data_IF_744118303102
#
_entry.id   IF_744118303102
#
_cell.length_a   1.000
_cell.length_b   1.000
_cell.length_c   1.000
_cell.angle_alpha   90.00
_cell.angle_beta   90.00
_cell.angle_gamma   90.00
#
_symmetry.space_group_name_H-M   'P 1'
#
loop_
_entity.id
_entity.type
_entity.pdbx_description
1 polymer ?
#
# COMPACT_ATOMS: atom_id res chain seq x y z
N UNK A 1 -29.28 -31.15 26.94
CA UNK A 1 -28.02 -29.94 27.27
C UNK A 1 -27.77 -29.30 25.70
N UNK A 2 -28.62 -27.77 25.96
CA UNK A 2 -28.65 -27.37 24.45
C UNK A 2 -27.28 -26.31 24.90
N UNK A 3 -26.39 -26.36 24.13
CA UNK A 3 -25.42 -25.28 23.85
C UNK A 3 -25.73 -24.21 22.94
N UNK A 4 -26.01 -22.93 23.84
CA UNK A 4 -26.42 -21.82 23.09
C UNK A 4 -24.68 -21.56 22.53
N UNK A 5 -24.97 -21.22 20.50
CA UNK A 5 -23.89 -20.60 20.20
C UNK A 5 -24.19 -18.72 20.61
N UNK A 6 -23.56 -18.54 21.56
CA UNK A 6 -22.79 -17.16 21.35
C UNK A 6 -22.09 -16.42 20.15
N UNK A 7 -23.67 -15.89 19.17
CA UNK A 7 -22.86 -14.98 17.50
C UNK A 7 -22.57 -13.98 18.63
N UNK A 8 -20.93 -13.45 18.58
CA UNK A 8 -20.70 -12.13 18.65
C UNK A 8 -21.27 -11.30 17.25
N UNK A 9 -21.84 -11.13 17.75
CA UNK A 9 -22.57 -9.12 16.79
C UNK A 9 -21.37 -8.90 16.76
N UNK A 10 -20.27 -8.77 15.74
CA UNK A 10 -19.34 -7.58 15.88
C UNK A 10 -20.09 -6.48 15.22
N UNK A 11 -20.29 -5.77 15.48
CA UNK A 11 -20.92 -4.39 15.42
C UNK A 11 -19.62 -3.62 14.42
N UNK A 12 -20.12 -3.51 13.39
CA UNK A 12 -19.12 -2.85 11.98
C UNK A 12 -19.59 -1.51 12.53
N UNK A 13 -17.66 -1.29 12.97
CA UNK A 13 -17.16 -0.07 13.24
C UNK A 13 -16.79 0.57 11.63
N UNK A 14 -18.41 1.30 11.22
CA UNK A 14 -18.32 2.50 10.32
C UNK A 14 -18.20 3.80 10.38
N UNK A 15 -17.78 4.02 9.29
CA UNK A 15 -18.07 5.53 9.66
C UNK A 15 -19.30 6.34 10.42
N UNK A 16 -19.04 6.34 11.08
CA UNK A 16 -20.34 6.96 11.89
C UNK A 16 -20.20 8.26 12.19
N UNK A 17 -21.35 9.59 13.55
CA UNK A 17 -20.80 10.68 13.13
C UNK A 17 -19.86 10.84 14.93
N UNK A 18 -20.05 9.62 15.32
CA UNK A 18 -19.13 9.88 17.14
C UNK A 18 -17.65 9.54 16.13
N UNK A 19 -17.08 8.56 14.80
CA UNK A 19 -15.93 8.27 14.68
C UNK A 19 -15.36 9.63 13.59
N UNK A 20 -16.33 10.26 12.80
CA UNK A 20 -15.76 11.20 12.53
C UNK A 20 -15.42 12.79 13.08
N UNK A 21 -16.12 13.22 14.54
CA UNK A 21 -16.12 13.92 15.05
C UNK A 21 -14.33 13.54 15.48
N UNK A 22 -14.55 11.96 16.46
CA UNK A 22 -12.88 11.29 16.33
C UNK A 22 -12.00 12.73 15.47
N UNK A 23 -12.08 11.49 14.38
CA UNK A 23 -10.94 12.48 13.09
C UNK A 23 -10.47 13.95 13.24
N UNK A 24 -12.23 14.45 13.26
CA UNK A 24 -11.64 16.19 13.27
C UNK A 24 -11.31 16.71 14.28
N UNK A 25 -11.29 16.47 15.76
CA UNK A 25 -11.78 17.07 16.63
C UNK A 25 -11.16 16.18 18.21
N UNK A 26 -10.86 15.36 17.94
CA UNK A 26 -10.47 14.18 18.75
C UNK A 26 -8.69 14.37 19.21
N UNK A 27 -8.18 13.83 20.40
CA UNK A 27 -6.53 13.74 20.73
C UNK A 27 -6.15 13.08 19.50
N UNK A 28 -4.73 13.18 19.67
CA UNK A 28 -4.25 12.34 18.97
C UNK A 28 -4.17 10.57 18.79
N UNK A 29 -4.41 10.55 19.67
CA UNK A 29 -5.04 8.79 20.31
C UNK A 29 -5.79 8.33 19.37
N UNK A 30 -7.05 9.09 19.91
CA UNK A 30 -8.41 8.97 19.55
C UNK A 30 -8.23 9.30 17.77
N UNK A 31 -7.77 10.16 17.12
CA UNK A 31 -7.34 10.35 15.69
C UNK A 31 -6.96 8.91 15.16
N UNK A 32 -5.53 8.45 15.20
CA UNK A 32 -5.34 6.93 15.63
C UNK A 32 -6.02 6.01 15.28
N UNK A 33 -6.28 5.88 16.28
CA UNK A 33 -7.95 4.73 16.79
C UNK A 33 -8.72 4.57 15.65
N UNK A 34 -9.28 5.97 15.40
CA UNK A 34 -10.64 6.15 14.86
C UNK A 34 -10.29 5.63 13.37
N UNK A 35 -9.01 5.80 12.73
CA UNK A 35 -8.72 5.79 11.21
C UNK A 35 -7.83 4.26 11.37
N UNK A 36 -7.65 3.71 12.11
CA UNK A 36 -7.10 2.17 12.03
C UNK A 36 -7.99 1.68 12.21
N UNK A 37 -9.31 1.99 12.88
CA UNK A 37 -10.27 0.76 13.09
C UNK A 37 -11.30 1.16 11.67
N UNK A 38 -11.27 2.01 11.30
CA UNK A 38 -11.77 2.20 10.11
C UNK A 38 -11.09 1.06 8.90
N UNK A 39 -9.93 0.98 8.69
CA UNK A 39 -9.17 0.27 7.83
C UNK A 39 -9.21 -1.33 8.10
N UNK A 40 -8.91 -1.33 9.31
CA UNK A 40 -9.89 -2.66 9.87
C UNK A 40 -10.94 -3.56 9.31
N UNK A 41 -11.79 -2.60 9.81
CA UNK A 41 -13.30 -2.86 9.08
C UNK A 41 -13.10 -2.82 8.22
N UNK A 42 -12.59 -2.61 6.94
CA UNK A 42 -12.74 -2.37 5.46
C UNK A 42 -13.65 -1.39 5.04
N UNK A 43 -14.38 -0.33 5.92
CA UNK A 43 -15.13 0.35 6.27
C UNK A 43 -14.78 1.44 4.41
N UNK A 44 -15.21 0.94 3.06
CA UNK A 44 -15.43 2.12 1.51
C UNK A 44 -15.63 3.51 1.72
N UNK A 45 -16.86 3.34 2.80
CA UNK A 45 -17.39 4.80 2.84
C UNK A 45 -16.58 5.97 3.28
N UNK A 46 -15.43 5.46 4.59
CA UNK A 46 -13.94 6.37 5.21
C UNK A 46 -13.63 6.69 4.16
N UNK A 47 -13.03 6.36 3.35
CA UNK A 47 -11.81 6.47 2.18
C UNK A 47 -12.23 8.11 1.28
N UNK A 48 -13.60 8.97 1.28
CA UNK A 48 -13.36 10.09 0.99
C UNK A 48 -12.78 11.25 1.49
N UNK A 49 -13.25 10.83 3.39
CA UNK A 49 -13.12 11.78 4.24
C UNK A 49 -11.43 11.38 4.83
N UNK A 50 -11.17 10.22 5.00
CA UNK A 50 -9.71 9.73 5.22
C UNK A 50 -8.69 10.54 4.20
N UNK A 51 -9.05 10.62 2.55
CA UNK A 51 -8.30 11.38 1.67
C UNK A 51 -8.43 12.64 1.78
N UNK A 52 -9.99 13.49 2.29
CA UNK A 52 -9.84 14.75 2.30
C UNK A 52 -9.16 15.17 3.08
N UNK A 53 -9.21 14.55 4.46
CA UNK A 53 -8.14 14.83 5.82
C UNK A 53 -6.52 14.64 5.36
N UNK A 54 -6.26 13.62 4.56
CA UNK A 54 -5.10 13.55 4.42
C UNK A 54 -4.60 14.85 3.16
N UNK A 55 -5.24 15.25 2.40
CA UNK A 55 -5.27 15.98 1.61
C UNK A 55 -5.26 17.85 1.94
N UNK A 56 -5.59 17.18 3.17
CA UNK A 56 -6.05 18.98 3.73
C UNK A 56 -6.99 19.38 3.23
N UNK A 57 -8.42 18.89 3.09
CA UNK A 57 -9.56 19.32 2.71
C UNK A 57 -10.88 19.17 3.68
N UNK A 58 -10.23 18.55 4.85
CA UNK A 58 -11.27 18.59 5.95
C UNK A 58 -11.32 19.89 6.46
N UNK A 59 -12.71 20.20 6.95
CA UNK A 59 -12.90 21.19 8.03
C UNK A 59 -13.67 20.98 9.03
N UNK A 60 -13.63 22.02 10.02
CA UNK A 60 -15.04 21.17 11.37
C UNK A 60 -14.43 22.93 12.27
N UNK A 61 -15.68 22.79 12.46
CA UNK A 61 -15.65 23.92 13.97
C UNK A 61 -15.66 23.20 15.16
N UNK A 62 -15.67 24.39 16.39
CA UNK A 62 -15.67 23.29 17.83
C UNK A 62 -17.10 22.78 17.77
N UNK A 63 -18.28 23.01 17.00
CA UNK A 63 -19.22 22.11 16.88
C UNK A 63 -20.15 22.46 15.67
N UNK A 64 -20.91 21.34 15.24
CA UNK A 64 -21.47 20.75 14.37
C UNK A 64 -20.81 19.91 12.90
N UNK A 65 -21.51 19.92 11.81
CA UNK A 65 -20.86 19.04 11.01
C UNK A 65 -19.67 19.23 10.53
N UNK A 66 -18.99 18.07 10.42
CA UNK A 66 -17.61 18.21 9.64
C UNK A 66 -17.90 18.01 7.82
N UNK A 67 -16.96 18.95 7.33
CA UNK A 67 -17.25 19.15 5.83
C UNK A 67 -15.79 18.73 5.33
N UNK A 68 -16.28 18.38 3.95
CA UNK A 68 -14.85 18.42 3.10
C UNK A 68 -15.16 19.43 1.90
N UNK A 69 -13.91 19.95 1.57
CA UNK A 69 -13.95 21.03 0.49
C UNK A 69 -13.37 20.46 -0.71
N UNK A 70 -14.52 20.35 -1.80
CA UNK A 70 -14.63 19.44 -3.04
C UNK A 70 -14.36 21.19 -4.31
N UNK A 71 -13.11 21.56 -4.49
CA UNK A 71 -13.03 22.31 -5.46
C UNK A 71 -13.47 24.20 -5.28
N UNK A 72 -13.68 24.24 -4.05
CA UNK A 72 -14.39 25.19 -3.26
C UNK A 72 -16.33 25.32 -3.25
N UNK A 73 -16.37 23.71 -3.27
CA UNK A 73 -17.66 23.58 -3.00
C UNK A 73 -17.74 22.69 -0.93
N UNK A 74 -18.59 23.12 -0.33
CA UNK A 74 -18.55 22.56 0.76
C UNK A 74 -19.32 21.24 0.66
N UNK A 75 -18.84 20.21 1.14
CA UNK A 75 -20.04 18.84 1.43
C UNK A 75 -19.66 18.13 2.87
N UNK A 76 -21.03 18.03 3.29
CA UNK A 76 -21.14 17.54 4.38
C UNK A 76 -20.00 15.65 4.70
N UNK A 77 -19.34 15.47 5.31
CA UNK A 77 -18.07 14.26 5.13
C UNK A 77 -19.10 13.23 5.52
N UNK A 78 -20.16 13.32 6.23
CA UNK A 78 -20.87 11.60 6.41
C UNK A 78 -21.25 11.33 5.22
N UNK A 79 -22.76 12.86 4.96
CA UNK A 79 -23.57 12.40 4.08
C UNK A 79 -23.23 12.56 2.40
N UNK A 80 -22.47 13.14 2.36
CA UNK A 80 -21.73 13.71 1.01
C UNK A 80 -22.73 14.85 0.58
N UNK A 81 -23.65 16.00 1.43
CA UNK A 81 -24.52 16.56 1.14
C UNK A 81 -24.42 17.61 1.05
N UNK A 82 -24.70 18.52 -0.63
CA UNK A 82 -23.90 20.16 -0.39
C UNK A 82 -24.16 20.61 0.70
N UNK A 83 -23.43 21.48 1.59
CA UNK A 83 -23.45 22.35 3.08
C UNK A 83 -22.87 24.00 2.97
N UNK A 84 -23.39 24.48 3.03
CA UNK A 84 -22.90 25.98 3.63
C UNK A 84 -21.64 26.62 4.23
N UNK A 85 -21.05 27.14 4.03
CA UNK A 85 -19.95 27.70 4.40
C UNK A 85 -20.57 28.40 6.04
N UNK A 86 -19.28 27.88 7.32
CA UNK A 86 -19.89 28.71 8.38
C UNK A 86 -18.05 29.60 8.47
N UNK A 87 -18.62 30.54 9.62
CA UNK A 87 -17.54 31.13 9.34
C UNK A 87 -16.33 30.97 10.53
N UNK A 88 -17.05 29.57 11.60
CA UNK A 88 -16.08 28.63 12.30
C UNK A 88 -15.66 27.70 11.87
N UNK A 89 -15.21 27.62 10.48
CA UNK A 89 -14.49 26.26 10.00
C UNK A 89 -13.47 26.88 9.87
N UNK A 90 -12.41 25.56 11.06
CA UNK A 90 -11.03 25.37 10.82
C UNK A 90 -11.11 24.53 9.74
N UNK A 91 -9.82 24.19 8.93
CA UNK A 91 -8.71 23.75 8.33
C UNK A 91 -8.49 21.95 9.38
N UNK A 92 -8.63 21.05 9.33
CA UNK A 92 -8.42 19.80 10.31
C UNK A 92 -7.10 19.62 10.31
N UNK A 93 -5.74 20.21 10.45
CA UNK A 93 -4.20 19.76 10.59
C UNK A 93 -3.99 18.07 10.82
N UNK A 94 -3.38 17.83 10.25
CA UNK A 94 -2.61 16.44 10.40
C UNK A 94 -1.46 16.95 10.82
N UNK A 95 -0.68 15.93 11.99
CA UNK A 95 0.82 15.94 11.84
C UNK A 95 1.70 14.54 11.02
N UNK A 96 2.89 14.39 11.21
CA UNK A 96 3.65 13.67 10.46
C UNK A 96 2.96 11.67 10.89
N UNK A 97 2.36 11.65 12.29
CA UNK A 97 1.79 10.48 13.06
C UNK A 97 0.84 10.15 12.34
N UNK A 98 -0.22 10.93 12.27
CA UNK A 98 -1.52 10.81 11.71
C UNK A 98 -1.46 10.56 10.18
N UNK A 99 -0.32 11.33 9.16
CA UNK A 99 -0.16 11.32 8.16
C UNK A 99 0.20 9.58 7.50
N UNK A 100 1.21 9.20 8.39
CA UNK A 100 1.25 7.62 7.86
C UNK A 100 0.18 6.44 8.27
N UNK A 101 -0.70 7.20 9.24
CA UNK A 101 -1.91 6.41 9.67
C UNK A 101 -3.03 6.15 8.97
N UNK A 102 -3.59 7.81 8.06
CA UNK A 102 -4.01 8.01 6.84
C UNK A 102 -3.37 7.04 5.85
N UNK A 103 -2.16 7.52 5.93
CA UNK A 103 -1.21 6.54 4.70
C UNK A 103 -1.81 5.17 4.48
N UNK A 104 -1.73 4.29 5.64
CA UNK A 104 -1.53 3.16 5.55
C UNK A 104 -3.22 2.71 5.66
N UNK A 105 -4.22 3.65 6.32
CA UNK A 105 -5.56 3.30 6.31
C UNK A 105 -5.81 3.25 4.73
N UNK A 106 -5.75 4.07 3.86
CA UNK A 106 -5.91 4.21 2.07
C UNK A 106 -5.32 3.01 1.56
N UNK A 107 -4.45 2.67 1.82
CA UNK A 107 -3.63 1.65 0.92
C UNK A 107 -4.64 0.06 1.39
N UNK A 108 -4.76 0.02 3.21
CA UNK A 108 -5.48 -0.86 3.17
C UNK A 108 -6.88 -1.46 2.88
N UNK A 109 -7.69 -0.06 3.07
CA UNK A 109 -9.00 -0.38 2.09
C UNK A 109 -9.14 -0.41 0.62
N UNK A 110 -7.90 0.36 -0.44
CA UNK A 110 -7.62 -0.01 -1.82
C UNK A 110 -7.16 -1.26 -2.31
N UNK A 111 -6.73 -2.08 -1.08
CA UNK A 111 -6.84 -3.30 -1.57
C UNK A 111 -8.02 -4.13 -1.64
N UNK A 112 -9.10 -3.73 -1.15
CA UNK A 112 -10.17 -4.31 -1.28
C UNK A 112 -11.04 -3.49 -2.43
N UNK A 113 -10.77 -3.02 -3.19
CA UNK A 113 -11.25 -1.51 -3.75
C UNK A 113 -12.30 -2.09 -4.56
N UNK A 114 -13.09 -1.81 -5.48
CA UNK A 114 -14.45 -2.43 -6.43
C UNK A 114 -13.50 -2.12 -7.68
N UNK A 115 -12.93 -1.28 -7.97
CA UNK A 115 -11.88 -1.08 -9.31
C UNK A 115 -10.88 -1.58 -9.23
N UNK A 116 -10.40 -2.18 -10.58
CA UNK A 116 -9.21 -3.08 -10.29
C UNK A 116 -8.07 -2.34 -10.71
N UNK A 117 -7.85 -1.11 -10.90
CA UNK A 117 -6.71 -0.75 -11.10
C UNK A 117 -6.20 0.17 -9.76
N UNK A 118 -7.72 0.23 -9.22
CA UNK A 118 -7.06 1.10 -7.69
C UNK A 118 -6.71 -0.16 -6.87
N UNK A 119 -6.81 -0.94 -7.15
CA UNK A 119 -6.01 -2.46 -6.19
C UNK A 119 -5.00 -2.67 -6.65
N UNK A 120 -4.57 -2.41 -7.41
CA UNK A 120 -3.25 -3.12 -8.64
C UNK A 120 -2.20 -1.77 -8.07
N UNK A 121 -2.59 -0.57 -7.87
CA UNK A 121 -2.01 0.36 -7.79
C UNK A 121 -1.90 0.59 -5.90
N UNK A 122 -2.50 -0.19 -5.31
CA UNK A 122 -2.36 -0.05 -3.55
C UNK A 122 -1.32 -1.28 -3.78
N UNK A 123 -1.32 -2.78 -4.38
CA UNK A 123 -0.42 -3.14 -3.79
C UNK A 123 0.84 -3.14 -4.93
N UNK A 124 0.97 -2.26 -5.21
CA UNK A 124 2.60 -1.70 -6.33
C UNK A 124 3.09 -0.50 -5.24
N UNK A 125 2.30 0.26 -4.43
CA UNK A 125 2.78 1.22 -3.78
C UNK A 125 3.50 0.64 -2.28
N UNK A 126 2.81 -0.40 -2.24
CA UNK A 126 3.38 -1.35 -1.04
C UNK A 126 4.57 -1.68 -1.49
N UNK A 127 5.15 -2.09 -2.74
CA UNK A 127 6.19 -2.87 -3.24
C UNK A 127 7.55 -1.95 -3.45
N UNK A 128 6.90 -0.72 -3.67
CA UNK A 128 7.70 0.73 -3.12
C UNK A 128 8.30 0.96 -2.12
N UNK A 129 7.20 1.15 -1.47
CA UNK A 129 7.06 1.59 0.22
C UNK A 129 6.87 0.26 1.33
N UNK A 130 7.29 -0.40 1.64
CA UNK A 130 6.99 -1.71 1.95
C UNK A 130 6.66 -1.45 3.53
N UNK A 131 5.50 -1.47 4.07
CA UNK A 131 5.05 -2.31 5.56
C UNK A 131 4.69 -2.87 6.02
N UNK A 132 5.45 -3.62 6.69
CA UNK A 132 5.28 -5.15 7.61
C UNK A 132 3.89 -5.24 8.05
N UNK A 133 3.56 -3.86 9.01
CA UNK A 133 2.08 -4.11 9.85
C UNK A 133 0.59 -4.40 8.59
N UNK A 134 1.27 -4.08 6.85
CA UNK A 134 0.21 -4.16 6.23
C UNK A 134 -0.17 -5.36 5.63
N UNK A 135 0.78 -6.19 6.34
CA UNK A 135 0.92 -8.55 6.27
C UNK A 135 -0.34 -8.86 5.79
N UNK A 136 -1.24 -8.74 6.99
CA UNK A 136 -2.14 -9.17 7.29
C UNK A 136 -3.61 -8.80 6.48
N UNK A 137 -3.74 -7.64 6.21
CA UNK A 137 -4.57 -6.75 4.52
C UNK A 137 -4.38 -7.31 3.54
N UNK A 138 -2.91 -7.84 2.92
CA UNK A 138 -3.01 -8.08 2.01
C UNK A 138 -3.39 -9.62 1.62
N UNK A 139 -3.27 -10.37 3.12
CA UNK A 139 -3.50 -11.44 3.32
C UNK A 139 -4.84 -11.90 2.86
N UNK A 140 -5.23 -11.16 3.45
CA UNK A 140 -7.27 -11.16 3.36
C UNK A 140 -6.90 -10.71 1.72
N UNK A 141 -6.87 -9.67 1.43
CA UNK A 141 -6.85 -9.27 0.06
C UNK A 141 -6.56 -10.54 -0.97
N UNK A 142 -5.04 -11.46 -1.40
CA UNK A 142 -5.00 -12.49 -1.75
C UNK A 142 -6.27 -13.47 -1.64
N UNK A 143 -7.04 -13.77 -0.69
CA UNK A 143 -8.42 -14.74 -0.79
C UNK A 143 -9.24 -14.47 -1.63
N UNK A 144 -9.38 -13.33 -1.61
CA UNK A 144 -10.69 -12.82 -2.18
C UNK A 144 -10.40 -12.19 -4.00
N UNK A 145 -9.41 -12.28 -4.12
CA UNK A 145 -8.70 -11.23 -5.25
C UNK A 145 -8.88 -12.35 -6.54
N UNK A 146 -9.51 -12.09 -8.05
CA UNK A 146 -9.69 -13.18 -8.81
C UNK A 146 -8.97 -12.87 -10.47
N UNK A 147 -8.42 -11.39 -10.13
CA UNK A 147 -7.65 -10.63 -11.16
C UNK A 147 -6.34 -11.85 -11.23
N UNK A 148 -5.57 -12.08 -12.32
CA UNK A 148 -4.31 -12.68 -11.87
C UNK A 148 -3.16 -11.71 -12.11
N UNK A 149 -3.26 -10.24 -12.22
CA UNK A 149 -2.15 -9.24 -12.49
C UNK A 149 -2.21 -8.84 -11.46
N UNK A 150 -3.51 -8.53 -10.60
CA UNK A 150 -3.39 -8.60 -9.27
C UNK A 150 -3.16 -9.45 -8.05
N UNK A 151 -3.62 -10.48 -8.60
CA UNK A 151 -2.84 -11.60 -7.83
C UNK A 151 -1.20 -12.02 -7.51
N UNK A 152 -0.68 -12.06 -8.68
CA UNK A 152 0.61 -11.59 -8.74
C UNK A 152 1.42 -10.95 -8.18
N UNK A 153 0.66 -9.56 -8.70
CA UNK A 153 1.54 -8.49 -7.61
C UNK A 153 1.54 -8.45 -6.33
N UNK A 154 0.01 -8.89 -5.24
CA UNK A 154 0.18 -9.24 -4.28
C UNK A 154 0.69 -10.09 -3.79
N UNK A 155 1.11 -11.59 -4.28
CA UNK A 155 1.74 -12.78 -4.33
C UNK A 155 3.32 -11.90 -3.72
N UNK A 156 3.49 -11.41 -4.50
CA UNK A 156 5.37 -10.25 -4.52
C UNK A 156 5.01 -9.56 -3.59
N UNK A 157 4.29 -8.95 -3.16
CA UNK A 157 3.89 -7.80 -2.24
C UNK A 157 3.76 -8.89 -1.00
N UNK A 158 3.08 -9.70 -0.59
CA UNK A 158 3.11 -10.78 0.32
C UNK A 158 4.92 -11.04 0.80
N UNK A 159 5.30 -11.85 0.17
CA UNK A 159 6.82 -12.28 0.09
C UNK A 159 7.61 -10.80 0.94
N UNK A 160 7.38 -9.47 -0.11
CA UNK A 160 8.34 -8.47 0.59
C UNK A 160 8.16 -8.28 2.13
N UNK A 161 6.71 -8.29 2.22
CA UNK A 161 6.39 -8.25 3.80
C UNK A 161 6.84 -9.09 4.79
N UNK A 162 7.13 -10.61 4.10
CA UNK A 162 6.87 -11.64 4.85
C UNK A 162 8.63 -11.72 5.13
N UNK A 163 9.10 -11.21 4.89
CA UNK A 163 10.80 -10.92 5.14
C UNK A 163 11.00 -10.89 6.44
N UNK A 164 10.52 -9.75 7.07
CA UNK A 164 10.11 -9.28 8.62
C UNK A 164 9.43 -9.68 9.47
N UNK A 165 8.91 -10.93 8.76
CA UNK A 165 7.98 -12.11 9.87
C UNK A 165 8.53 -12.49 10.57
N UNK A 166 8.22 -12.89 11.36
CA UNK A 166 8.74 -13.26 13.48
C UNK A 166 9.23 -14.66 13.04
N UNK A 167 8.50 -15.59 12.20
CA UNK A 167 8.87 -16.99 12.12
C UNK A 167 10.08 -17.19 10.89
N UNK A 168 11.09 -17.98 11.11
CA UNK A 168 11.91 -18.40 10.03
C UNK A 168 11.47 -19.05 9.22
N UNK A 169 10.77 -19.26 9.14
CA UNK A 169 9.54 -20.38 8.35
C UNK A 169 9.31 -19.76 7.07
N UNK A 170 8.48 -18.60 7.21
CA UNK A 170 7.83 -17.72 6.47
C UNK A 170 9.00 -16.48 6.26
N UNK A 171 10.16 -16.38 6.59
CA UNK A 171 11.40 -15.56 6.09
C UNK A 171 11.89 -16.83 5.03
N UNK A 172 12.14 -17.48 4.91
CA UNK A 172 12.65 -18.50 3.95
C UNK A 172 11.72 -18.50 3.03
N UNK A 173 10.33 -18.86 3.07
CA UNK A 173 9.52 -19.25 2.28
C UNK A 173 9.25 -17.19 1.08
N UNK A 174 9.56 -16.40 1.83
CA UNK A 174 9.40 -14.99 1.31
C UNK A 174 10.88 -15.02 0.35
N UNK A 175 11.74 -15.64 0.73
CA UNK A 175 13.07 -14.94 -0.05
C UNK A 175 12.60 -16.07 -1.13
N UNK A 176 12.19 -17.12 -0.98
CA UNK A 176 12.12 -18.19 -2.42
C UNK A 176 11.44 -17.56 -3.54
N UNK A 177 10.30 -16.95 -2.37
CA UNK A 177 9.43 -16.98 -3.80
C UNK A 177 10.16 -14.98 -4.05
N UNK A 178 10.58 -14.16 -3.59
CA UNK A 178 11.48 -13.38 -4.10
C UNK A 178 12.06 -13.16 -5.28
N UNK A 179 13.26 -14.80 -5.21
CA UNK A 179 13.95 -15.75 -5.91
C UNK A 179 13.73 -15.41 -7.62
N UNK A 180 12.18 -15.71 -7.42
CA UNK A 180 11.25 -15.70 -8.76
C UNK A 180 10.72 -14.60 -9.56
N UNK A 181 10.70 -13.27 -8.49
CA UNK A 181 10.59 -12.19 -9.17
C UNK A 181 12.01 -11.24 -9.29
N UNK A 182 12.88 -11.15 -9.67
CA UNK A 182 13.93 -10.78 -9.97
C UNK A 182 13.88 -9.49 -10.31
N UNK A 183 14.38 -8.02 -9.95
CA UNK A 183 14.30 -6.79 -9.50
C UNK A 183 15.23 -5.95 -8.57
N UNK A 184 15.08 -4.54 -9.29
CA UNK A 184 16.17 -4.01 -8.15
C UNK A 184 15.28 -3.89 -6.60
N UNK A 185 14.15 -3.66 -6.54
CA UNK A 185 13.69 -3.84 -5.26
C UNK A 185 14.08 -5.12 -4.56
N UNK A 186 13.02 -6.28 -5.38
CA UNK A 186 13.75 -7.56 -4.38
C UNK A 186 15.45 -7.61 -3.90
N UNK A 187 16.27 -7.45 -4.90
CA UNK A 187 17.93 -6.97 -4.57
C UNK A 187 17.90 -6.64 -3.27
N UNK A 188 17.36 -5.01 -3.06
CA UNK A 188 17.23 -4.01 -2.06
C UNK A 188 16.98 -5.09 -0.54
N UNK A 189 15.59 -5.50 -0.47
CA UNK A 189 15.07 -5.97 0.56
C UNK A 189 15.96 -7.36 0.90
N UNK A 190 15.63 -8.00 0.25
CA UNK A 190 16.82 -9.38 0.30
C UNK A 190 18.46 -8.69 1.38
N UNK A 191 19.09 -7.46 0.49
CA UNK A 191 19.79 -7.29 0.90
C UNK A 191 20.21 -6.72 2.77
N UNK A 192 18.80 -5.84 2.51
CA UNK A 192 18.50 -5.39 4.04
C UNK A 192 18.39 -6.72 5.12
N UNK A 193 17.71 -7.23 4.27
CA UNK A 193 17.22 -8.29 5.76
C UNK A 193 18.18 -9.43 5.96
N UNK A 194 19.26 -9.59 5.10
CA UNK A 194 20.43 -10.60 5.06
C UNK A 194 21.22 -9.68 6.05
N UNK A 195 21.27 -8.39 6.05
CA UNK A 195 22.13 -7.96 7.35
C UNK A 195 22.27 -7.87 8.50
N UNK A 196 20.67 -7.96 8.80
CA UNK A 196 20.28 -8.20 10.18
C UNK A 196 19.15 -9.79 10.12
N UNK A 197 19.93 -10.74 9.81
CA UNK A 197 19.41 -12.20 9.64
C UNK A 197 20.64 -12.97 10.45
N UNK A 198 19.90 -13.74 12.15
CA UNK A 198 21.13 -14.49 12.71
C UNK A 198 20.38 -15.99 12.49
N UNK A 199 19.36 -16.17 12.01
CA UNK A 199 18.92 -17.90 11.61
C UNK A 199 19.83 -18.57 10.64
N UNK A 200 20.55 -19.12 10.77
CA UNK A 200 21.83 -20.23 9.64
C UNK A 200 20.86 -20.40 8.34
N UNK A 201 19.44 -21.21 8.54
CA UNK A 201 18.58 -21.81 7.41
C UNK A 201 18.15 -20.57 6.88
N UNK A 202 17.66 -19.35 7.20
CA UNK A 202 17.22 -18.42 6.46
C UNK A 202 18.71 -17.60 6.03
N UNK A 203 19.69 -17.49 6.12
CA UNK A 203 20.66 -16.94 5.89
C UNK A 203 21.29 -17.83 4.44
N UNK A 204 21.03 -18.79 4.53
CA UNK A 204 21.38 -19.65 3.24
C UNK A 204 20.40 -19.36 2.24
N UNK A 205 19.08 -19.62 2.58
CA UNK A 205 17.92 -18.92 1.67
C UNK A 205 17.85 -17.21 0.69
N UNK A 206 18.42 -16.51 2.07
CA UNK A 206 18.40 -14.99 1.86
C UNK A 206 19.57 -14.98 0.28
N UNK A 207 20.94 -15.71 0.85
CA UNK A 207 21.78 -15.80 0.29
C UNK A 207 22.21 -16.30 -1.03
N UNK A 208 21.17 -17.39 -1.52
CA UNK A 208 20.59 -18.06 -2.79
C UNK A 208 19.62 -17.33 -3.38
N UNK A 209 18.53 -16.66 -3.14
CA UNK A 209 17.78 -15.82 -3.39
C UNK A 209 18.65 -14.28 -4.12
N UNK A 210 19.62 -13.41 -3.27
CA UNK A 210 20.46 -12.80 -3.78
C UNK A 210 21.34 -13.19 -4.77
N UNK A 211 21.64 -14.00 -4.88
CA UNK A 211 22.99 -14.44 -5.66
C UNK A 211 21.99 -14.82 -7.23
N UNK A 212 20.49 -15.26 -7.49
CA UNK A 212 20.03 -15.53 -8.09
C UNK A 212 19.08 -14.41 -8.98
N UNK A 213 18.72 -13.56 -8.40
CA UNK A 213 18.63 -12.06 -8.49
C UNK A 213 19.45 -11.48 -9.08
N UNK A 214 20.78 -11.40 -8.78
CA UNK A 214 22.13 -10.42 -9.49
C UNK A 214 22.20 -11.03 -10.40
N UNK A 215 22.26 -12.51 -10.62
CA UNK A 215 22.78 -13.27 -11.94
C UNK A 215 21.53 -12.96 -12.77
N UNK A 216 20.08 -12.81 -12.59
CA UNK A 216 18.88 -12.33 -13.53
C UNK A 216 19.36 -11.19 -14.04
N UNK A 217 19.65 -10.08 -13.13
CA UNK A 217 19.82 -8.74 -13.28
C UNK A 217 21.10 -8.64 -14.31
N UNK A 218 22.20 -9.02 -14.31
CA UNK A 218 23.50 -9.15 -15.05
C UNK A 218 23.31 -9.37 -16.29
N UNK A 219 22.35 -10.44 -16.55
CA UNK A 219 21.97 -11.19 -17.78
C UNK A 219 21.09 -10.17 -18.78
N UNK A 220 19.98 -9.99 -17.75
CA UNK A 220 19.23 -8.95 -18.37
C UNK A 220 20.06 -7.43 -18.98
N UNK A 221 21.17 -7.06 -18.45
CA UNK A 221 21.71 -5.90 -18.72
C UNK A 221 22.55 -6.41 -19.62
N UNK A 222 23.14 -7.48 -19.56
CA UNK A 222 24.06 -8.08 -20.94
C UNK A 222 23.37 -8.38 -22.12
N UNK A 223 21.63 -8.67 -22.01
CA UNK A 223 21.19 -8.55 -23.21
C UNK A 223 20.96 -7.24 -23.87
N UNK A 224 20.42 -6.34 -23.03
CA UNK A 224 20.45 -4.65 -23.24
C UNK A 224 21.36 -4.14 -23.80
N UNK A 225 22.93 -4.59 -23.44
CA UNK A 225 23.87 -4.01 -23.94
C UNK A 225 24.43 -4.41 -25.49
N UNK A 226 24.36 -5.64 -25.70
CA UNK A 226 24.06 -5.84 -27.10
C UNK A 226 23.09 -5.41 -28.03
N UNK A 227 22.24 -5.38 -27.53
CA UNK A 227 21.07 -4.35 -28.63
C UNK A 227 20.83 -3.62 -28.48
N UNK A 228 21.44 -2.71 -27.44
CA UNK A 228 21.76 -1.19 -27.85
C UNK A 228 23.17 -1.02 -29.06
N UNK A 229 24.23 -1.95 -28.72
CA UNK A 229 25.61 -1.72 -29.42
C UNK A 229 25.25 -2.46 -30.84
N UNK A 230 23.83 -2.94 -30.60
CA UNK A 230 23.67 -3.59 -32.85
C UNK A 230 22.95 -2.38 -32.87
N UNK A 231 21.74 -1.76 -32.37
CA UNK A 231 20.93 -0.14 -32.71
C UNK A 231 21.85 0.52 -33.11
N UNK A 232 22.96 1.11 -32.19
CA UNK A 232 23.50 2.08 -32.57
C UNK A 232 24.52 1.75 -33.78
N UNK A 233 24.91 0.72 -34.11
CA UNK A 233 25.90 0.37 -35.42
C UNK A 233 24.80 0.18 -36.53
N UNK A 234 24.05 -0.17 -36.49
CA UNK A 234 22.42 0.11 -37.17
C UNK A 234 22.88 1.27 -37.99
N UNK A 235 22.03 2.38 -37.00
CA UNK A 235 21.93 3.79 -36.93
C UNK A 235 23.28 4.73 -37.97
N UNK A 236 24.62 4.33 -37.12
CA UNK A 236 25.62 4.95 -37.65
C UNK A 236 25.90 3.95 -39.37
N UNK A 237 25.62 3.05 -39.90
CA UNK A 237 26.13 2.56 -40.63
C UNK A 237 24.51 3.09 -42.00
N UNK A 238 23.81 3.35 -41.43
CA UNK A 238 22.63 4.20 -42.30
C UNK A 238 23.19 5.55 -43.06
N UNK A 239 23.89 6.36 -41.46
CA UNK A 239 24.07 7.68 -41.58
C UNK A 239 25.42 7.91 -42.43
N UNK A 240 26.39 6.21 -42.26
CA UNK A 240 27.56 6.80 -43.31
C UNK A 240 27.07 6.35 -44.52
N UNK A 241 26.24 5.17 -45.14
CA UNK A 241 25.48 5.41 -46.30
C UNK A 241 24.97 6.39 -47.03
N UNK A 242 24.43 7.49 -45.76
CA UNK A 242 23.77 8.46 -46.26
C UNK A 242 24.37 9.82 -46.43
N UNK A 243 25.80 9.72 -45.77
CA UNK A 243 27.14 10.47 -46.60
C UNK A 243 28.03 10.52 -47.81
N UNK A 244 27.47 9.05 -48.17
CA UNK A 244 28.76 8.67 -49.06
C UNK A 244 27.62 8.93 -50.34
N UNK A 245 26.82 9.62 -50.83
CA UNK A 245 25.88 10.08 -51.62
C UNK A 245 25.72 11.74 -51.86
#
# INVERSE_FOLDING_TARGET
MTAGLITAVVLAVGLDASTLDKIARGSQADRQGAVSALAEAGDAAAVPVLRATLEGRLYAGPEGPVLIDDGGRLRDALTGAPAASRDDLEKVVINNRLRRTLDRALVVLSLSAPDRAERLEAARSLQQAPDPDVLPAVEGALTKEKDKEVREVLLTTQAMLALSASEPARRIAAAQQLRRVPGSTSKRLLAQRLAVESDPAVLAALKDATGSVEASLKRAEMVGLLFSGLSLGSVLLLAALGLAV
#
